data_IF_069854713860
#
_entry.id   IF_069854713860
#
_cell.length_a   1.000
_cell.length_b   1.000
_cell.length_c   1.000
_cell.angle_alpha   90.00
_cell.angle_beta   90.00
_cell.angle_gamma   90.00
#
_symmetry.space_group_name_H-M   'P 1'
#
loop_
_entity.id
_entity.type
_entity.pdbx_description
1 polymer ?
#
# COMPACT_ATOMS: atom_id res chain seq x y z
N UNK A 1 17.37 -5.91 -44.11
CA UNK A 1 19.10 -6.57 -45.00
C UNK A 1 19.39 -6.48 -43.73
N UNK A 2 19.53 -7.75 -42.82
CA UNK A 2 20.29 -8.48 -41.82
C UNK A 2 20.99 -9.61 -42.25
N UNK A 3 22.07 -9.84 -41.95
CA UNK A 3 22.71 -11.32 -42.81
C UNK A 3 23.11 -12.16 -40.96
N UNK A 4 23.00 -13.79 -41.45
CA UNK A 4 23.10 -14.25 -40.34
C UNK A 4 24.71 -15.02 -40.64
N UNK A 5 24.96 -15.25 -39.37
CA UNK A 5 26.19 -16.41 -39.93
C UNK A 5 25.86 -17.77 -38.42
N UNK A 6 27.03 -18.56 -39.89
CA UNK A 6 26.89 -19.91 -38.80
C UNK A 6 27.97 -19.97 -39.14
N UNK A 7 28.93 -20.54 -37.98
CA UNK A 7 30.22 -21.22 -37.38
C UNK A 7 30.20 -22.87 -37.97
N UNK A 8 30.97 -23.33 -38.68
CA UNK A 8 31.35 -24.27 -38.72
C UNK A 8 32.69 -24.92 -37.98
N UNK A 9 32.31 -26.08 -37.49
CA UNK A 9 33.74 -27.08 -36.64
C UNK A 9 34.46 -28.00 -37.41
N UNK A 10 35.39 -27.94 -37.75
CA UNK A 10 36.26 -29.13 -38.01
C UNK A 10 36.60 -30.16 -37.04
N UNK A 11 36.22 -31.54 -37.42
CA UNK A 11 36.92 -32.17 -36.94
C UNK A 11 38.01 -32.84 -37.20
N UNK A 12 39.37 -33.74 -36.00
CA UNK A 12 40.46 -34.33 -36.47
C UNK A 12 40.01 -35.77 -35.89
N UNK A 13 40.15 -36.55 -36.26
CA UNK A 13 40.80 -37.92 -35.92
C UNK A 13 42.28 -38.30 -35.56
N UNK A 14 42.38 -39.26 -34.48
CA UNK A 14 43.68 -40.01 -34.68
C UNK A 14 43.18 -41.23 -34.24
N UNK A 15 43.63 -42.28 -34.63
CA UNK A 15 44.55 -43.70 -34.27
C UNK A 15 44.34 -44.05 -33.36
N UNK A 16 44.35 -45.86 -34.09
CA UNK A 16 44.18 -46.96 -33.15
C UNK A 16 46.21 -47.38 -33.02
N UNK A 17 46.15 -48.04 -31.71
CA UNK A 17 47.67 -48.50 -31.97
C UNK A 17 47.94 -48.89 -30.37
N UNK A 18 47.92 -50.42 -30.65
CA UNK A 18 48.84 -51.63 -29.83
C UNK A 18 48.42 -51.88 -28.22
N UNK A 19 47.81 -52.58 -27.54
CA UNK A 19 48.31 -53.18 -25.92
C UNK A 19 49.40 -53.90 -26.02
N UNK A 20 49.71 -53.85 -24.57
CA UNK A 20 50.64 -55.19 -23.62
C UNK A 20 49.88 -55.80 -22.48
N UNK A 21 50.46 -56.54 -22.85
CA UNK A 21 50.33 -57.67 -21.18
C UNK A 21 50.02 -57.84 -19.95
N UNK A 22 49.02 -58.23 -19.68
CA UNK A 22 47.91 -58.63 -18.53
C UNK A 22 49.61 -58.95 -17.32
N UNK A 23 49.12 -58.05 -16.24
CA UNK A 23 49.71 -58.27 -15.00
C UNK A 23 48.85 -58.40 -14.02
N UNK A 24 49.02 -59.40 -13.48
CA UNK A 24 48.19 -60.04 -12.41
C UNK A 24 48.09 -59.17 -11.19
N UNK A 25 47.16 -58.45 -10.91
CA UNK A 25 46.67 -57.92 -9.89
C UNK A 25 46.10 -58.24 -8.83
N UNK A 26 46.88 -58.83 -8.05
CA UNK A 26 46.15 -58.84 -6.92
C UNK A 26 45.40 -57.72 -6.04
N UNK A 27 44.37 -57.68 -6.26
CA UNK A 27 43.26 -56.45 -5.29
C UNK A 27 43.47 -56.72 -3.70
N UNK A 28 43.68 -55.90 -2.74
CA UNK A 28 43.55 -56.02 -1.48
C UNK A 28 42.43 -55.43 -1.00
N UNK A 29 41.38 -56.84 -0.82
CA UNK A 29 39.89 -56.37 -0.57
C UNK A 29 39.49 -56.19 0.79
N UNK A 30 40.54 -55.56 1.39
CA UNK A 30 40.32 -55.24 2.88
C UNK A 30 40.08 -53.15 3.09
N UNK A 31 40.47 -52.30 2.22
CA UNK A 31 40.43 -50.87 2.84
C UNK A 31 39.78 -50.23 2.15
N UNK A 32 39.06 -50.50 1.35
CA UNK A 32 38.14 -49.61 0.08
C UNK A 32 36.90 -49.52 0.90
N UNK A 33 36.96 -50.30 1.43
CA UNK A 33 35.09 -50.98 2.18
C UNK A 33 35.15 -49.77 3.48
N UNK A 34 36.34 -49.89 4.18
CA UNK A 34 36.21 -49.02 5.51
C UNK A 34 36.77 -47.62 5.27
N UNK A 35 37.03 -47.21 4.07
CA UNK A 35 36.72 -46.30 4.02
C UNK A 35 35.79 -45.13 2.90
N UNK A 36 34.79 -46.03 2.36
CA UNK A 36 33.40 -45.61 1.82
C UNK A 36 32.71 -46.21 2.95
N UNK A 37 32.84 -46.29 4.37
CA UNK A 37 31.51 -46.68 5.51
C UNK A 37 32.00 -45.38 6.17
N UNK A 38 33.56 -45.02 6.24
CA UNK A 38 34.11 -43.40 7.01
C UNK A 38 32.98 -42.15 6.43
N UNK A 39 33.37 -42.23 5.25
CA UNK A 39 33.18 -41.13 3.65
C UNK A 39 31.79 -40.85 4.50
N UNK A 40 30.85 -42.26 4.26
CA UNK A 40 28.95 -41.70 4.29
C UNK A 40 28.66 -41.42 6.09
N UNK A 41 29.42 -41.89 6.58
CA UNK A 41 28.80 -41.79 8.10
C UNK A 41 29.66 -40.05 8.34
N UNK A 42 30.65 -39.47 7.87
CA UNK A 42 30.75 -38.20 7.75
C UNK A 42 29.92 -37.11 7.00
N UNK A 43 29.50 -37.48 5.78
CA UNK A 43 28.52 -36.73 4.84
C UNK A 43 27.23 -36.75 5.52
N UNK A 44 26.98 -37.87 6.46
CA UNK A 44 25.40 -37.80 6.73
C UNK A 44 25.42 -37.15 8.27
N UNK A 45 26.42 -36.83 8.79
CA UNK A 45 26.76 -35.92 9.79
C UNK A 45 26.59 -34.17 9.59
N UNK A 46 27.35 -33.93 8.58
CA UNK A 46 27.13 -32.59 7.48
C UNK A 46 26.01 -32.30 7.41
N UNK A 47 25.29 -32.99 6.06
CA UNK A 47 24.13 -32.74 6.12
C UNK A 47 22.79 -32.97 6.87
N UNK A 48 23.06 -33.63 8.03
CA UNK A 48 22.34 -33.20 9.22
C UNK A 48 22.69 -31.89 10.13
N UNK A 49 23.62 -31.62 10.48
CA UNK A 49 23.99 -30.51 10.68
C UNK A 49 23.97 -28.89 9.98
N UNK A 50 23.39 -29.20 8.35
CA UNK A 50 23.14 -28.07 7.44
C UNK A 50 21.67 -27.96 7.21
N UNK A 51 20.91 -29.03 8.06
CA UNK A 51 19.65 -29.14 8.17
C UNK A 51 18.84 -28.26 9.33
N UNK A 52 19.58 -28.81 10.23
CA UNK A 52 19.38 -28.00 11.40
C UNK A 52 19.83 -26.38 11.38
N UNK A 53 21.09 -26.17 10.65
CA UNK A 53 21.27 -24.85 10.70
C UNK A 53 20.11 -23.79 9.57
N UNK A 54 19.89 -24.78 8.99
CA UNK A 54 18.91 -23.90 7.49
C UNK A 54 17.92 -23.69 8.33
N UNK A 55 16.67 -24.77 9.61
CA UNK A 55 15.62 -24.48 10.60
C UNK A 55 16.06 -22.88 11.16
N UNK A 56 17.40 -23.13 12.05
CA UNK A 56 17.51 -21.74 12.77
C UNK A 56 17.98 -20.56 12.36
N UNK A 57 17.84 -20.26 10.43
CA UNK A 57 17.92 -19.47 9.95
C UNK A 57 16.78 -18.73 9.22
N UNK A 58 15.99 -19.83 9.02
CA UNK A 58 14.29 -19.57 8.48
C UNK A 58 13.75 -19.53 9.75
N UNK A 59 13.87 -19.54 10.99
CA UNK A 59 13.51 -19.06 12.28
C UNK A 59 13.51 -17.82 12.58
N UNK A 60 15.12 -17.66 12.70
CA UNK A 60 15.78 -15.85 12.30
C UNK A 60 14.82 -14.89 11.33
N UNK A 61 14.51 -15.50 10.14
CA UNK A 61 13.88 -14.58 9.17
C UNK A 61 12.08 -14.67 9.48
N UNK A 62 11.61 -15.50 10.31
CA UNK A 62 10.27 -15.39 10.24
C UNK A 62 9.99 -14.34 11.38
N UNK A 63 11.29 -13.77 12.10
CA UNK A 63 10.86 -13.00 13.47
C UNK A 63 10.95 -11.14 12.81
N UNK A 64 10.82 -11.19 11.33
CA UNK A 64 10.59 -9.88 10.95
C UNK A 64 9.08 -9.18 10.54
N UNK A 65 8.45 -10.12 10.63
CA UNK A 65 6.78 -10.02 10.31
C UNK A 65 5.64 -9.22 11.62
N UNK A 66 6.73 -8.62 12.06
CA UNK A 66 5.92 -8.14 13.18
C UNK A 66 6.41 -6.50 12.85
N UNK A 67 6.02 -5.10 13.58
CA UNK A 67 4.56 -4.85 13.05
C UNK A 67 4.64 -3.87 11.48
N UNK A 68 3.57 -4.19 10.37
CA UNK A 68 2.58 -3.24 9.83
C UNK A 68 1.78 -2.64 11.28
N UNK A 69 2.05 -1.50 11.78
CA UNK A 69 0.87 -0.62 12.74
C UNK A 69 -0.35 -1.35 11.96
N UNK A 70 -1.36 -1.64 12.91
CA UNK A 70 -2.55 -1.69 12.09
C UNK A 70 -2.70 0.19 12.13
N UNK A 71 -2.55 1.01 10.99
CA UNK A 71 -3.30 2.02 10.63
C UNK A 71 -4.91 2.17 11.54
N UNK A 72 -5.38 2.76 12.28
CA UNK A 72 -6.61 3.21 12.98
C UNK A 72 -6.94 3.88 11.48
N UNK A 73 -7.87 4.03 10.88
CA UNK A 73 -8.45 4.98 9.82
C UNK A 73 -8.86 6.09 10.20
N UNK A 74 -8.36 7.13 9.39
CA UNK A 74 -8.05 8.58 10.04
C UNK A 74 -9.58 8.70 10.31
N UNK A 75 -9.66 9.28 11.42
CA UNK A 75 -11.06 10.50 12.29
C UNK A 75 -11.93 10.62 10.91
N UNK A 76 -10.96 11.72 10.39
CA UNK A 76 -11.10 13.03 9.52
C UNK A 76 -10.00 12.98 8.23
N UNK A 77 -10.62 13.32 6.76
CA UNK A 77 -10.17 13.80 5.80
C UNK A 77 -10.78 14.83 5.52
N UNK A 78 -10.60 15.93 4.89
CA UNK A 78 -10.96 17.14 4.86
C UNK A 78 -10.51 18.04 3.29
N UNK A 79 -11.15 17.66 2.41
CA UNK A 79 -11.48 18.33 1.06
C UNK A 79 -11.33 19.99 1.37
N UNK A 80 -10.71 20.42 0.80
CA UNK A 80 -11.05 22.19 0.86
C UNK A 80 -11.05 22.55 -0.27
N UNK A 81 -12.80 22.99 -0.77
CA UNK A 81 -12.95 23.05 -2.04
C UNK A 81 -12.86 24.51 -2.81
N UNK A 82 -12.54 24.12 -3.81
CA UNK A 82 -11.66 26.34 -4.29
C UNK A 82 -13.19 26.73 -4.25
N UNK A 83 -13.24 28.22 -4.68
CA UNK A 83 -14.02 28.82 -5.26
C UNK A 83 -14.07 28.97 -6.82
N UNK A 84 -12.76 29.07 -7.12
CA UNK A 84 -12.66 28.57 -8.21
C UNK A 84 -13.81 27.94 -9.18
N UNK A 85 -14.42 26.80 -9.01
CA UNK A 85 -15.44 25.94 -9.28
C UNK A 85 -16.75 26.69 -9.78
N UNK A 86 -16.97 27.53 -8.59
CA UNK A 86 -18.44 28.01 -8.19
C UNK A 86 -18.14 29.14 -9.69
N UNK A 87 -17.12 29.91 -9.75
CA UNK A 87 -16.56 30.99 -10.75
C UNK A 87 -17.20 30.51 -12.37
N UNK A 88 -16.55 28.92 -12.21
CA UNK A 88 -16.81 28.43 -13.84
C UNK A 88 -18.64 28.12 -14.19
N UNK A 89 -19.11 27.67 -13.03
CA UNK A 89 -20.25 27.44 -12.86
C UNK A 89 -21.04 28.66 -11.86
N UNK A 90 -21.48 29.82 -12.39
CA UNK A 90 -21.92 30.81 -11.59
C UNK A 90 -22.89 30.70 -11.22
N UNK A 91 -23.25 30.64 -10.25
CA UNK A 91 -24.33 30.23 -8.98
C UNK A 91 -24.18 28.98 -8.34
N UNK A 92 -23.71 27.99 -8.93
CA UNK A 92 -23.27 26.87 -8.14
C UNK A 92 -23.07 26.86 -6.66
N UNK A 93 -23.62 25.86 -6.00
CA UNK A 93 -23.41 25.53 -4.05
C UNK A 93 -22.96 24.12 -4.22
N UNK A 94 -22.65 23.82 -3.05
CA UNK A 94 -21.79 22.87 -2.39
C UNK A 94 -22.77 22.27 -1.48
N UNK A 95 -23.02 20.92 -1.54
CA UNK A 95 -24.03 20.46 -0.40
C UNK A 95 -23.36 19.19 0.05
N UNK A 96 -23.20 18.47 0.74
CA UNK A 96 -22.72 17.25 1.45
C UNK A 96 -23.71 16.35 1.16
N UNK A 97 -23.30 14.70 0.80
CA UNK A 97 -23.90 13.37 0.76
C UNK A 97 -23.62 12.54 1.65
N UNK A 98 -24.29 11.76 1.75
CA UNK A 98 -24.02 10.67 3.09
C UNK A 98 -23.61 11.20 4.48
N UNK A 99 -22.68 10.63 4.95
CA UNK A 99 -21.84 11.25 6.51
C UNK A 99 -21.21 12.04 6.17
N UNK A 100 -20.91 12.53 5.05
CA UNK A 100 -20.13 13.60 4.81
C UNK A 100 -20.97 15.14 5.29
N UNK A 101 -19.84 15.66 6.02
CA UNK A 101 -20.44 17.26 6.34
C UNK A 101 -19.69 18.40 5.91
N UNK A 102 -20.27 19.32 5.13
CA UNK A 102 -20.03 20.51 4.03
C UNK A 102 -20.23 21.82 5.66
N UNK A 103 -19.39 22.62 5.40
CA UNK A 103 -18.88 23.77 5.74
C UNK A 103 -18.32 25.03 4.79
N UNK A 104 -20.01 25.68 4.51
CA UNK A 104 -20.22 26.52 3.90
C UNK A 104 -19.34 27.28 4.31
N UNK A 105 -19.00 28.05 5.32
CA UNK A 105 -18.14 29.39 5.88
C UNK A 105 -16.41 29.59 5.31
N UNK A 106 -16.19 27.58 5.54
CA UNK A 106 -14.73 27.78 5.39
C UNK A 106 -14.63 26.63 3.65
N UNK A 107 -15.49 26.39 3.06
CA UNK A 107 -15.86 25.52 1.83
C UNK A 107 -14.64 24.21 2.00
N UNK A 108 -15.26 23.37 3.20
CA UNK A 108 -14.96 22.62 3.71
C UNK A 108 -15.81 20.97 3.62
N UNK A 109 -15.40 20.28 3.17
CA UNK A 109 -15.92 18.80 2.73
C UNK A 109 -15.25 18.26 3.81
N UNK A 110 -15.90 17.23 4.73
CA UNK A 110 -15.07 16.68 6.03
C UNK A 110 -16.11 15.02 5.97
N UNK A 111 -14.86 13.98 5.50
CA UNK A 111 -15.39 12.47 5.65
C UNK A 111 -14.63 11.88 6.52
N UNK A 112 -15.28 10.44 6.48
CA UNK A 112 -14.18 9.51 7.37
C UNK A 112 -14.01 8.56 6.49
N UNK A 113 -12.67 8.25 6.21
CA UNK A 113 -12.48 7.01 5.37
C UNK A 113 -12.26 5.53 6.31
N UNK A 114 -12.51 4.91 6.05
CA UNK A 114 -12.68 3.38 6.50
C UNK A 114 -11.42 2.17 6.85
N UNK A 115 -10.46 2.97 5.44
CA UNK A 115 -9.07 2.17 5.67
C UNK A 115 -8.13 2.74 5.43
N UNK A 116 -6.59 2.85 5.92
CA UNK A 116 -5.22 3.59 5.29
C UNK A 116 -4.76 2.13 4.85
N UNK A 117 -3.98 2.47 3.72
CA UNK A 117 -3.03 1.44 3.42
C UNK A 117 -1.64 1.73 3.13
N UNK A 118 -0.89 1.33 3.60
CA UNK A 118 0.63 2.10 3.19
C UNK A 118 1.13 0.90 1.77
N UNK A 119 1.09 1.92 0.98
CA UNK A 119 1.70 1.05 -0.42
C UNK A 119 3.54 0.84 -0.16
N UNK A 120 4.37 1.87 0.94
CA UNK A 120 5.40 1.95 0.94
C UNK A 120 5.19 2.74 2.97
N UNK A 121 6.54 2.19 3.75
CA UNK A 121 6.91 2.92 4.89
C UNK A 121 6.56 4.57 5.03
N UNK A 122 6.27 5.31 3.70
CA UNK A 122 6.22 6.56 4.17
C UNK A 122 5.14 6.80 3.03
N UNK A 123 4.36 6.13 2.41
CA UNK A 123 3.27 6.07 1.52
C UNK A 123 2.12 5.83 1.79
N UNK A 124 1.41 6.19 1.46
CA UNK A 124 -0.48 6.03 2.12
C UNK A 124 -1.89 5.99 1.19
N UNK A 125 -1.89 4.79 0.93
CA UNK A 125 -3.42 4.82 0.19
C UNK A 125 -4.12 4.73 0.94
N UNK A 126 -5.26 6.01 0.90
CA UNK A 126 -6.83 6.48 1.45
C UNK A 126 -7.71 5.51 0.74
N UNK A 127 -8.22 4.25 1.22
CA UNK A 127 -9.19 3.19 0.72
C UNK A 127 -10.67 3.73 0.99
N UNK A 128 -11.51 4.48 0.34
CA UNK A 128 -12.87 4.28 0.70
C UNK A 128 -14.00 5.52 1.38
N UNK A 129 -14.48 6.01 1.57
CA UNK A 129 -15.16 6.44 2.11
C UNK A 129 -16.19 5.33 3.41
N UNK A 130 -16.25 5.51 4.59
CA UNK A 130 -16.91 4.72 5.40
C UNK A 130 -18.54 4.60 4.82
N UNK A 131 -18.97 5.35 3.99
CA UNK A 131 -19.98 5.08 2.88
C UNK A 131 -19.89 4.93 1.47
N UNK A 132 -20.36 4.35 0.54
CA UNK A 132 -20.14 4.20 -0.57
C UNK A 132 -20.73 5.54 -1.35
N UNK A 133 -21.88 5.79 -0.70
CA UNK A 133 -23.16 6.97 -0.83
C UNK A 133 -22.22 8.39 -0.01
N UNK A 134 -21.27 8.40 0.73
CA UNK A 134 -20.63 9.97 1.15
C UNK A 134 -19.94 10.61 -0.17
N UNK A 135 -20.24 11.67 0.13
CA UNK A 135 -19.69 12.82 -0.86
C UNK A 135 -20.10 14.03 -0.99
N UNK A 136 -20.14 14.78 -2.02
CA UNK A 136 -20.58 16.34 -2.27
C UNK A 136 -21.41 16.35 -3.50
N UNK A 137 -22.62 16.93 -3.25
CA UNK A 137 -22.98 17.35 -4.30
C UNK A 137 -22.80 19.02 -4.83
N UNK A 138 -22.73 19.33 -6.15
CA UNK A 138 -22.61 20.50 -6.87
C UNK A 138 -23.50 20.78 -7.72
N UNK A 139 -24.85 21.68 -6.77
CA UNK A 139 -25.91 21.94 -6.55
C UNK A 139 -25.78 23.35 -8.01
N UNK A 140 -26.07 23.03 -9.56
CA UNK A 140 -26.34 23.93 -10.11
C UNK A 140 -27.62 24.32 -11.00
N UNK A 141 -28.49 25.49 -10.90
CA UNK A 141 -29.85 25.47 -11.31
C UNK A 141 -30.51 24.33 -11.01
N UNK A 142 -30.95 23.41 -11.60
CA UNK A 142 -31.80 21.93 -11.52
C UNK A 142 -31.25 20.60 -11.14
N UNK A 143 -30.09 20.82 -11.81
CA UNK A 143 -29.11 20.00 -12.04
C UNK A 143 -28.06 19.63 -10.88
N UNK A 144 -28.25 18.11 -9.74
CA UNK A 144 -27.40 18.22 -9.33
C UNK A 144 -25.85 16.56 -9.72
N UNK A 145 -24.67 17.59 -9.32
CA UNK A 145 -23.72 16.83 -9.76
C UNK A 145 -23.15 15.62 -8.82
N UNK A 146 -23.51 14.83 -8.02
CA UNK A 146 -22.93 13.87 -6.93
C UNK A 146 -21.56 13.34 -7.39
N UNK A 147 -20.47 13.58 -6.52
CA UNK A 147 -19.05 13.20 -6.43
C UNK A 147 -19.40 12.09 -5.02
N UNK A 148 -18.80 11.06 -5.15
CA UNK A 148 -19.20 10.05 -3.98
C UNK A 148 -18.15 9.20 -4.28
N UNK A 149 -17.77 8.29 -3.36
CA UNK A 149 -16.66 7.00 -3.18
C UNK A 149 -15.40 7.46 -3.50
N UNK A 150 -15.24 8.88 -2.98
CA UNK A 150 -13.91 9.03 -3.15
C UNK A 150 -12.71 8.35 -2.57
N UNK A 151 -11.72 8.01 -3.03
CA UNK A 151 -10.19 7.16 -2.73
C UNK A 151 -9.31 8.18 -3.07
N UNK A 152 -8.08 8.48 -2.51
CA UNK A 152 -6.73 8.44 -3.00
C UNK A 152 -5.92 7.42 -3.29
N UNK A 153 -5.00 7.47 -4.22
CA UNK A 153 -4.09 6.81 -4.48
C UNK A 153 -2.60 7.54 -4.52
N UNK A 154 -1.69 6.87 -3.56
CA UNK A 154 -0.25 7.49 -3.64
C UNK A 154 0.21 7.55 -4.70
N UNK A 155 -0.16 6.03 -5.08
CA UNK A 155 0.75 5.88 -6.78
C UNK A 155 0.90 6.88 -7.94
N UNK A 156 -0.68 7.22 -7.91
CA UNK A 156 -1.12 8.24 -8.44
C UNK A 156 -0.88 10.03 -8.70
N UNK A 157 -0.80 10.02 -7.47
CA UNK A 157 -1.24 10.90 -6.42
C UNK A 157 -2.56 11.87 -7.57
N UNK A 158 -3.38 10.84 -6.83
CA UNK A 158 -4.55 11.32 -7.61
C UNK A 158 -5.88 10.87 -6.59
N UNK A 159 -6.92 11.56 -6.62
CA UNK A 159 -8.62 10.94 -6.12
C UNK A 159 -9.11 10.42 -6.98
N UNK A 160 -9.82 9.22 -6.72
CA UNK A 160 -10.72 8.78 -8.07
C UNK A 160 -12.17 8.67 -6.91
N UNK A 161 -12.93 8.35 -8.05
CA UNK A 161 -14.55 8.34 -7.53
C UNK A 161 -15.66 8.10 -8.49
N UNK A 162 -16.68 8.46 -7.78
CA UNK A 162 -17.70 8.64 -9.11
C UNK A 162 -18.55 9.72 -9.23
N UNK A 163 -18.37 9.73 -10.51
CA UNK A 163 -19.72 11.48 -10.76
C UNK A 163 -20.75 10.97 -11.59
N UNK A 164 -21.46 11.42 -10.63
CA UNK A 164 -23.01 11.04 -11.21
C UNK A 164 -23.88 12.27 -11.21
N UNK A 165 -24.49 12.37 -12.33
CA UNK A 165 -25.83 13.69 -12.63
C UNK A 165 -27.21 13.01 -12.50
N UNK A 166 -28.23 14.11 -11.53
CA UNK A 166 -29.25 13.62 -11.26
C UNK A 166 -29.77 11.91 -11.27
N UNK A 167 -28.59 11.44 -10.08
CA UNK A 167 -28.41 9.99 -10.01
C UNK A 167 -27.82 9.27 -10.70
N UNK A 168 -27.71 9.44 -11.79
CA UNK A 168 -27.31 9.16 -13.35
C UNK A 168 -25.79 8.77 -13.50
N UNK A 169 -24.69 7.51 -13.10
CA UNK A 169 -23.11 7.50 -13.05
C UNK A 169 -22.87 8.30 -14.97
N UNK A 170 -22.09 8.75 -14.75
CA UNK A 170 -21.53 9.38 -15.92
C UNK A 170 -19.89 9.29 -16.25
N UNK A 171 -19.52 8.44 -14.61
CA UNK A 171 -17.92 8.59 -14.68
C UNK A 171 -17.54 8.17 -13.30
N UNK A 172 -16.29 6.68 -13.66
CA UNK A 172 -16.04 6.35 -12.50
C UNK A 172 -14.63 6.06 -12.86
N UNK A 173 -13.58 7.03 -12.25
CA UNK A 173 -12.66 6.67 -11.97
C UNK A 173 -11.08 7.58 -11.42
N UNK A 174 -10.46 7.96 -12.09
CA UNK A 174 -9.83 9.18 -11.71
C UNK A 174 -10.25 10.70 -11.88
N UNK A 175 -11.03 10.75 -10.54
CA UNK A 175 -11.83 12.19 -10.98
C UNK A 175 -10.34 13.72 -10.90
N UNK A 176 -9.58 13.60 -10.12
CA UNK A 176 -8.48 15.02 -9.71
C UNK A 176 -7.57 14.14 -9.34
N UNK A 177 -6.48 14.98 -9.96
CA UNK A 177 -4.69 15.06 -9.68
C UNK A 177 -4.25 16.04 -9.47
N UNK A 178 -3.02 16.29 -8.43
CA UNK A 178 -2.33 17.40 -8.10
C UNK A 178 -1.46 17.48 -9.26
N UNK A 179 -1.55 18.88 -9.30
CA UNK A 179 -0.25 19.40 -10.54
C UNK A 179 0.86 19.41 -9.89
N UNK A 180 1.18 19.47 -8.19
CA UNK A 180 1.55 19.84 -7.42
C UNK A 180 3.16 18.74 -7.40
N UNK A 181 4.63 18.74 -7.30
CA UNK A 181 5.20 17.40 -6.79
C UNK A 181 4.89 16.96 -5.23
N UNK A 182 4.89 17.45 -4.79
CA UNK A 182 4.54 18.03 -2.93
C UNK A 182 3.98 17.61 -2.65
N UNK A 183 3.13 16.39 -2.56
CA UNK A 183 2.31 15.42 -1.26
C UNK A 183 2.94 15.59 -0.11
N UNK A 184 2.60 16.17 0.67
CA UNK A 184 3.67 16.34 2.18
C UNK A 184 3.11 14.95 2.62
N UNK A 185 3.89 14.16 3.40
CA UNK A 185 3.29 12.36 3.36
C UNK A 185 4.12 12.53 4.63
N UNK A 186 3.94 12.90 6.00
CA UNK A 186 4.48 12.15 7.01
C UNK A 186 3.74 11.21 7.55
N UNK A 187 3.99 9.98 7.19
CA UNK A 187 3.78 8.38 7.87
C UNK A 187 4.38 7.95 8.91
N UNK A 188 4.28 7.81 10.32
CA UNK A 188 5.02 6.91 11.13
C UNK A 188 4.12 5.47 11.31
N UNK A 189 5.01 4.48 10.58
CA UNK A 189 4.15 2.83 10.94
C UNK A 189 4.69 2.48 11.94
N UNK A 190 5.40 2.87 12.80
CA UNK A 190 5.66 2.82 13.82
C UNK A 190 4.53 3.46 15.17
N UNK A 191 4.07 4.83 15.14
CA UNK A 191 3.03 5.07 16.05
C UNK A 191 1.23 5.22 15.08
N UNK A 192 1.58 4.61 14.16
CA UNK A 192 0.50 4.52 13.41
C UNK A 192 -0.38 5.91 12.94
N UNK A 193 0.78 6.99 13.34
CA UNK A 193 0.35 8.60 12.80
C UNK A 193 0.46 8.47 10.75
N UNK A 194 -0.08 9.54 10.93
CA UNK A 194 -0.04 10.38 9.38
C UNK A 194 -0.27 11.28 8.70
N UNK A 195 0.13 12.62 8.25
CA UNK A 195 -0.39 13.69 7.84
C UNK A 195 0.06 13.25 5.86
N UNK A 196 -1.37 13.38 5.39
CA UNK A 196 -1.07 13.73 4.18
C UNK A 196 -2.02 15.02 3.80
N UNK A 197 -1.18 16.03 2.65
CA UNK A 197 -1.74 16.94 2.52
C UNK A 197 -1.47 17.05 0.68
N UNK A 198 -2.31 17.71 0.26
CA UNK A 198 -2.02 17.53 -1.21
C UNK A 198 -2.67 19.25 -2.13
N UNK A 199 -2.24 19.90 -2.67
CA UNK A 199 -3.24 20.67 -3.19
C UNK A 199 -2.99 21.16 -4.44
N UNK A 200 -3.41 22.03 -4.99
CA UNK A 200 -3.80 22.40 -6.48
C UNK A 200 -4.57 20.84 -7.03
N UNK A 201 -5.57 20.83 -6.57
CA UNK A 201 -6.24 19.60 -7.04
C UNK A 201 -7.11 20.13 -8.72
N UNK A 202 -6.53 19.41 -9.79
CA UNK A 202 -6.94 19.45 -11.19
C UNK A 202 -8.18 18.26 -11.72
N UNK A 203 -9.05 18.32 -12.65
CA UNK A 203 -9.63 17.49 -13.24
C UNK A 203 -8.90 16.81 -14.43
N UNK A 204 -9.09 15.52 -13.98
CA UNK A 204 -8.58 14.51 -15.44
C UNK A 204 -9.38 14.49 -16.92
N UNK A 205 -8.81 14.51 -17.79
CA UNK A 205 -9.34 14.71 -19.38
C UNK A 205 -10.75 13.95 -18.82
N UNK A 206 -10.71 13.03 -18.61
CA UNK A 206 -12.08 12.09 -18.30
C UNK A 206 -13.10 12.42 -17.53
N UNK A 207 -12.68 12.81 -16.20
CA UNK A 207 -13.32 13.58 -15.62
C UNK A 207 -13.70 15.07 -16.02
N UNK A 208 -13.41 15.70 -16.74
CA UNK A 208 -13.91 16.99 -17.42
C UNK A 208 -14.65 16.87 -18.69
N UNK A 209 -14.43 16.21 -19.02
CA UNK A 209 -15.10 15.38 -20.50
C UNK A 209 -16.78 15.28 -19.68
N UNK A 210 -16.66 14.43 -19.15
CA UNK A 210 -17.85 13.98 -18.54
C UNK A 210 -18.90 14.63 -17.72
N UNK A 211 -17.83 15.63 -17.18
CA UNK A 211 -18.29 17.00 -16.06
C UNK A 211 -19.21 17.79 -17.12
N UNK A 212 -18.54 17.96 -18.41
CA UNK A 212 -19.31 19.00 -19.35
C UNK A 212 -20.17 18.44 -20.02
N UNK A 213 -20.58 17.09 -20.57
CA UNK A 213 -21.30 16.38 -21.01
C UNK A 213 -22.35 16.04 -19.99
N UNK A 214 -22.17 16.18 -18.10
CA UNK A 214 -23.31 16.01 -17.83
C UNK A 214 -24.13 17.22 -17.62
N UNK A 215 -23.09 18.37 -17.71
CA UNK A 215 -24.13 19.35 -18.16
C UNK A 215 -24.73 20.13 -19.13
N UNK A 216 -24.60 18.97 -20.24
CA UNK A 216 -24.82 19.62 -21.90
C UNK A 216 -23.94 20.40 -22.18
N UNK A 217 -23.00 21.03 -22.07
CA UNK A 217 -21.67 21.56 -22.13
C UNK A 217 -20.89 21.46 -23.62
N UNK A 218 -20.55 21.83 -24.41
CA UNK A 218 -19.57 21.52 -25.29
C UNK A 218 -18.29 20.73 -25.19
N UNK A 219 -18.33 19.82 -24.91
CA UNK A 219 -16.69 19.09 -25.26
C UNK A 219 -15.62 19.01 -26.23
N UNK A 220 -15.83 20.33 -26.51
CA UNK A 220 -14.29 21.14 -26.96
C UNK A 220 -13.00 20.92 -26.49
N UNK A 221 -12.01 20.94 -27.04
CA UNK A 221 -11.06 20.67 -26.66
C UNK A 221 -10.82 22.27 -25.83
N UNK A 222 -11.18 23.17 -26.82
CA UNK A 222 -11.02 24.32 -24.92
C UNK A 222 -11.82 24.49 -24.20
N UNK A 223 -12.97 24.10 -24.40
CA UNK A 223 -13.72 23.92 -22.71
C UNK A 223 -13.35 22.95 -22.05
N UNK A 224 -12.81 21.59 -22.49
CA UNK A 224 -12.24 20.54 -21.72
C UNK A 224 -10.81 21.01 -21.38
N UNK A 225 -9.83 21.85 -21.44
CA UNK A 225 -8.99 22.45 -21.34
C UNK A 225 -9.25 23.45 -19.94
N UNK A 226 -10.19 24.27 -20.36
CA UNK A 226 -10.99 25.43 -19.21
C UNK A 226 -11.44 24.49 -17.74
N UNK A 227 -11.76 23.46 -18.09
CA UNK A 227 -12.29 22.50 -17.32
C UNK A 227 -11.37 22.25 -16.37
N UNK A 228 -10.12 21.61 -17.29
CA UNK A 228 -8.82 21.29 -16.35
C UNK A 228 -8.10 22.08 -15.55
N UNK A 229 -8.26 23.58 -16.09
CA UNK A 229 -7.15 24.58 -16.00
C UNK A 229 -7.88 25.56 -14.40
N UNK A 230 -8.61 24.88 -13.88
CA UNK A 230 -9.47 24.57 -12.73
C UNK A 230 -9.34 24.72 -11.59
N UNK A 231 -8.46 25.11 -10.30
CA UNK A 231 -8.26 24.13 -9.33
C UNK A 231 -9.20 24.20 -8.56
N UNK A 232 -9.80 22.24 -8.23
CA UNK A 232 -10.38 22.17 -7.39
C UNK A 232 -10.76 22.05 -6.06
N UNK A 233 -9.13 22.04 -5.72
CA UNK A 233 -9.07 23.05 -4.22
C UNK A 233 -8.04 21.94 -3.90
N UNK A 234 -7.62 21.78 -2.25
CA UNK A 234 -6.92 21.10 -1.69
C UNK A 234 -7.49 20.07 -1.09
N UNK A 235 -6.58 18.77 -0.57
CA UNK A 235 -7.22 17.71 0.29
C UNK A 235 -6.01 16.99 1.32
N UNK A 236 -6.32 16.94 2.31
CA UNK A 236 -5.63 17.35 3.66
C UNK A 236 -6.53 15.76 4.50
N UNK A 237 -5.42 14.89 4.82
CA UNK A 237 -6.01 13.50 5.77
C UNK A 237 -4.76 13.68 7.08
N UNK A 238 -5.89 13.43 8.31
CA UNK A 238 -4.97 13.56 9.24
C UNK A 238 -5.35 12.10 10.23
N UNK A 239 -4.62 11.02 9.76
CA UNK A 239 -4.45 9.82 10.47
C UNK A 239 -3.72 9.95 12.24
N UNK A 240 -4.46 10.39 13.05
CA UNK A 240 -3.97 10.40 14.38
C UNK A 240 -4.11 8.99 14.75
N UNK A 241 -2.58 8.58 15.02
CA UNK A 241 -2.54 7.53 15.82
C UNK A 241 -3.87 7.00 16.87
N UNK A 242 -4.32 5.53 17.07
CA UNK A 242 -4.65 5.40 18.66
C UNK A 242 -4.06 5.97 19.23
N UNK A 243 -4.38 6.71 20.41
CA UNK A 243 -3.75 7.36 21.79
C UNK A 243 -3.75 6.30 22.49
N UNK A 244 -2.72 6.02 22.77
CA UNK A 244 -1.82 4.86 23.60
C UNK A 244 -2.41 4.39 24.67
N UNK A 245 -3.58 3.61 24.95
CA UNK A 245 -4.61 3.22 25.98
C UNK A 245 -3.67 3.46 27.40
N UNK A 246 -4.02 4.86 28.14
CA UNK A 246 -3.21 5.07 28.99
C UNK A 246 -3.66 4.20 30.02
N UNK A 247 -3.03 2.84 30.72
CA UNK A 247 -4.13 2.11 31.65
C UNK A 247 -3.97 2.87 32.61
N UNK A 248 -5.59 2.18 32.92
CA UNK A 248 -5.67 3.15 33.94
C UNK A 248 -5.20 2.90 35.36
N UNK A 249 -5.54 4.13 36.16
CA UNK A 249 -4.76 3.43 37.94
C UNK A 249 -4.55 2.02 37.83
N UNK A 250 -6.07 1.98 38.05
CA UNK A 250 -6.47 0.49 38.79
C UNK A 250 -5.34 -0.73 37.96
N UNK A 251 -5.30 -0.60 36.59
CA UNK A 251 -4.48 -1.44 35.93
C UNK A 251 -2.88 -1.90 36.33
N UNK A 252 -2.54 -0.47 36.56
CA UNK A 252 -1.44 -0.59 37.17
C UNK A 252 -1.06 -0.94 38.65
N UNK A 253 -2.12 -0.70 39.64
CA UNK A 253 -2.16 -1.41 41.25
C UNK A 253 -2.61 -2.70 41.14
N UNK A 254 -3.55 -3.30 40.13
CA UNK A 254 -3.87 -4.87 39.88
C UNK A 254 -2.61 -5.84 39.40
N UNK A 255 -1.47 -5.21 38.29
CA UNK A 255 -0.31 -5.66 38.06
C UNK A 255 0.73 -5.88 38.93
N UNK A 256 0.81 -4.32 39.88
CA UNK A 256 1.47 -4.58 41.00
C UNK A 256 0.98 -5.75 41.85
N UNK A 257 -0.08 -5.45 42.46
CA UNK A 257 -0.79 -6.32 43.18
C UNK A 257 -0.64 -7.69 43.08
N UNK A 258 -0.79 -8.40 41.90
CA UNK A 258 -0.71 -9.91 41.23
C UNK A 258 1.10 -9.82 41.60
N UNK A 259 2.10 -9.65 41.26
CA UNK A 259 3.36 -9.65 41.35
C UNK A 259 3.66 -9.49 43.52
N UNK A 260 3.22 -8.93 43.99
CA UNK A 260 3.36 -8.89 44.84
C UNK A 260 2.31 -10.73 46.27
N UNK A 261 1.72 -10.57 45.05
CA UNK A 261 0.89 -12.18 45.74
C UNK A 261 1.66 -13.01 45.57
N UNK A 262 2.03 -13.08 44.53
CA UNK A 262 3.61 -14.26 43.29
C UNK A 262 4.67 -14.31 44.88
N UNK A 263 5.44 -13.20 44.84
CA UNK A 263 6.52 -12.96 45.72
C UNK A 263 5.90 -13.78 46.87
N UNK A 264 5.05 -13.54 47.65
CA UNK A 264 4.73 -13.73 48.83
C UNK A 264 4.71 -15.31 48.62
N UNK A 265 3.54 -15.71 48.17
CA UNK A 265 3.48 -17.43 47.36
C UNK A 265 4.58 -18.35 47.44
N UNK A 266 5.63 -17.63 46.47
CA UNK A 266 6.60 -18.32 46.17
C UNK A 266 7.92 -18.35 47.97
N UNK A 267 7.55 -17.17 48.16
CA UNK A 267 8.38 -17.20 49.85
C UNK A 267 7.91 -17.78 50.91
N UNK A 268 6.34 -18.44 50.96
CA UNK A 268 6.12 -19.61 51.22
C UNK A 268 6.44 -20.64 51.28
N UNK A 269 7.09 -21.37 50.02
CA UNK A 269 7.14 -22.59 49.32
C UNK A 269 8.42 -22.82 49.71
N UNK A 270 9.28 -21.65 49.93
CA UNK A 270 10.55 -22.01 50.13
C UNK A 270 11.26 -22.56 51.80
N UNK A 271 10.03 -21.97 52.68
CA UNK A 271 10.17 -22.63 53.93
C UNK A 271 9.17 -23.30 53.89
#
# INVERSE_FOLDING_TARGET
>A
MLPHAWGVFKGQRYGVGRAPAAAWFQLPCGSANQQLQSKVIHMHSTLTRLAQAGVAVAALTAGAAVHAAAFTAPTQAVLTLSSDITQLLTGATFSSVGDATYDASSNKLSEAFTAVSLSSPSAADFLGNTSASSGFNLNYKTSVLSITNISYSQASKSLSGTLALDGSVKYTGQLLTSASASVSENFNAALGTGYLSTGQLFLTDGAATAMLSAFGLPTLAFYVNTAKSINFGTFAADVTGPTPAVPEPSTYALMGVGLLGVAVATRRRTR
#
